data_IF_036273267607
#
_entry.id   IF_036273267607
#
_cell.length_a   1.000
_cell.length_b   1.000
_cell.length_c   1.000
_cell.angle_alpha   90.00
_cell.angle_beta   90.00
_cell.angle_gamma   90.00
#
_symmetry.space_group_name_H-M   'P 1'
#
loop_
_entity.id
_entity.type
_entity.pdbx_description
1 polymer ?
#
# COMPACT_ATOMS: atom_id res chain seq x y z
N UNK A 1 9.55 -17.65 -21.35
CA UNK A 1 9.33 -17.29 -20.10
C UNK A 1 7.95 -17.39 -19.89
N UNK A 2 7.77 -17.94 -18.52
CA UNK A 2 6.67 -18.22 -17.85
C UNK A 2 6.28 -16.97 -17.40
N UNK A 3 5.22 -16.18 -16.80
CA UNK A 3 4.34 -15.46 -16.14
C UNK A 3 5.20 -15.62 -14.34
N UNK A 4 5.33 -16.45 -14.35
CA UNK A 4 5.91 -17.21 -12.86
C UNK A 4 6.95 -16.66 -12.28
N UNK A 5 7.88 -16.06 -13.41
CA UNK A 5 9.57 -16.07 -12.86
C UNK A 5 9.44 -14.58 -11.99
N UNK A 6 8.49 -14.21 -12.38
CA UNK A 6 8.77 -12.57 -11.01
C UNK A 6 8.09 -13.01 -9.50
N UNK A 7 9.04 -13.25 -8.96
CA UNK A 7 9.12 -12.99 -7.70
C UNK A 7 8.49 -11.77 -7.12
N UNK A 8 6.74 -11.78 -7.13
CA UNK A 8 6.27 -10.72 -6.41
C UNK A 8 6.48 -10.41 -5.16
N UNK A 9 7.20 -9.72 -4.38
CA UNK A 9 8.28 -9.54 -3.20
C UNK A 9 6.91 -9.08 -2.58
N UNK A 10 5.48 -9.07 -2.44
CA UNK A 10 4.46 -8.45 -1.37
C UNK A 10 3.57 -9.42 -2.00
N UNK A 11 3.61 -10.41 -2.24
CA UNK A 11 2.47 -11.69 -2.69
C UNK A 11 2.03 -11.96 -1.21
N UNK A 12 2.85 -12.22 -0.11
CA UNK A 12 2.65 -12.69 1.15
C UNK A 12 1.92 -11.48 1.92
N UNK A 13 2.19 -10.27 1.41
CA UNK A 13 1.39 -9.27 2.04
C UNK A 13 -0.01 -9.07 1.96
N UNK A 14 0.14 -9.17 0.56
CA UNK A 14 -1.66 -9.10 -0.19
C UNK A 14 -2.09 -10.49 0.04
N UNK A 15 -2.01 -11.28 0.58
CA UNK A 15 -2.37 -12.50 0.96
C UNK A 15 -2.61 -12.98 2.65
N UNK A 16 -2.20 -12.48 3.38
CA UNK A 16 -2.09 -12.46 4.56
C UNK A 16 -2.97 -11.56 5.00
N UNK A 17 -3.37 -11.61 6.19
CA UNK A 17 -4.55 -10.84 7.00
C UNK A 17 -3.65 -10.55 8.37
N UNK A 18 -2.23 -10.22 8.14
CA UNK A 18 -1.21 -9.87 8.71
C UNK A 18 -1.12 -8.14 9.10
N UNK A 19 -0.16 -7.74 9.46
CA UNK A 19 -0.27 -6.58 9.84
C UNK A 19 1.02 -6.00 8.79
N UNK A 20 0.07 -4.85 8.31
CA UNK A 20 0.77 -4.24 7.00
C UNK A 20 2.08 -2.99 7.25
N UNK A 21 2.98 -3.83 6.78
CA UNK A 21 4.79 -3.11 7.18
C UNK A 21 4.49 -1.68 5.95
N UNK A 22 4.33 -0.51 6.63
CA UNK A 22 5.26 0.56 6.44
C UNK A 22 6.54 1.17 6.77
N UNK A 23 6.87 1.99 5.96
CA UNK A 23 8.02 2.58 6.63
C UNK A 23 8.13 3.41 7.60
N UNK A 24 8.86 3.11 8.46
CA UNK A 24 8.93 4.20 9.74
C UNK A 24 8.63 6.12 9.46
N UNK A 25 9.53 6.02 8.56
CA UNK A 25 9.19 7.74 8.38
C UNK A 25 8.40 8.01 7.86
N UNK A 26 7.70 7.27 6.73
CA UNK A 26 6.53 7.49 6.20
C UNK A 26 5.15 7.55 6.58
N UNK A 27 5.35 6.45 8.00
CA UNK A 27 4.19 5.60 8.82
C UNK A 27 3.13 7.33 9.31
N UNK A 28 3.81 8.19 9.95
CA UNK A 28 3.35 9.16 10.28
C UNK A 28 2.68 10.11 9.39
N UNK A 29 3.53 10.34 8.31
CA UNK A 29 2.72 11.19 7.36
C UNK A 29 1.25 10.40 6.61
N UNK A 30 1.58 9.55 6.32
CA UNK A 30 0.56 8.29 6.32
C UNK A 30 -0.34 8.45 6.78
N UNK A 31 -0.08 8.24 8.10
CA UNK A 31 -1.56 8.32 9.47
C UNK A 31 -1.84 9.82 9.44
N UNK A 32 -1.43 10.58 9.01
CA UNK A 32 -1.93 11.75 9.03
C UNK A 32 -2.32 12.47 8.34
N UNK A 33 -2.28 11.71 6.75
CA UNK A 33 -2.80 12.14 5.76
C UNK A 33 -4.50 11.54 5.66
N UNK A 34 -4.13 10.00 6.08
CA UNK A 34 -5.81 9.03 5.97
C UNK A 34 -6.32 9.77 6.67
N UNK A 35 -6.01 10.29 8.04
CA UNK A 35 -7.13 11.02 9.48
C UNK A 35 -7.76 11.80 7.98
N UNK A 36 -6.83 12.92 7.81
CA UNK A 36 -7.36 14.00 6.86
C UNK A 36 -8.40 13.95 5.85
N UNK A 37 -8.40 12.72 5.19
CA UNK A 37 -9.23 12.17 4.01
C UNK A 37 -10.28 11.58 5.39
N UNK A 38 -10.54 11.40 6.19
CA UNK A 38 -11.41 10.35 7.08
C UNK A 38 -11.78 8.73 6.76
N UNK A 39 -10.24 8.30 6.27
CA UNK A 39 -9.67 7.11 5.73
C UNK A 39 -9.15 5.73 7.02
N UNK A 40 -9.82 5.03 6.83
CA UNK A 40 -8.85 4.04 7.75
C UNK A 40 -7.32 3.66 7.27
N UNK A 41 -6.12 4.04 7.90
CA UNK A 41 -5.12 3.66 7.52
C UNK A 41 -4.41 2.44 6.65
N UNK A 42 -5.52 1.27 7.21
CA UNK A 42 -4.78 -0.13 7.11
C UNK A 42 -5.86 -0.31 6.20
N UNK A 43 -6.67 -0.03 5.59
CA UNK A 43 -7.67 -0.20 4.20
C UNK A 43 -6.92 0.59 3.20
N UNK A 44 -6.70 1.44 3.19
CA UNK A 44 -5.41 2.25 2.63
C UNK A 44 -4.23 1.91 2.10
N UNK A 45 -3.70 1.27 3.15
CA UNK A 45 -1.93 0.53 3.27
C UNK A 45 -2.64 -1.13 2.20
N UNK A 46 -3.80 -1.60 2.62
CA UNK A 46 -4.23 -2.81 1.93
C UNK A 46 -4.55 -2.25 0.16
N UNK A 47 -5.15 -1.24 0.38
CA UNK A 47 -5.34 -1.17 -1.09
C UNK A 47 -4.63 -1.02 -1.62
N UNK A 48 -3.10 0.00 -1.80
CA UNK A 48 -1.89 0.73 -1.84
C UNK A 48 -1.31 -1.21 -2.29
N UNK A 49 -1.23 -1.70 -1.64
CA UNK A 49 -0.89 -2.90 -1.66
C UNK A 49 -0.81 -3.63 -2.71
N UNK A 50 -2.30 -4.08 -2.78
CA UNK A 50 -3.26 -4.47 -3.76
C UNK A 50 -3.03 -4.48 -5.34
N UNK A 51 -2.80 -2.97 -5.28
CA UNK A 51 -2.07 -1.96 -6.80
C UNK A 51 -0.80 -2.45 -6.96
N UNK A 52 -0.38 -3.13 -6.18
CA UNK A 52 1.52 -3.35 -6.60
C UNK A 52 1.84 -2.04 -6.31
N UNK A 53 1.53 -1.17 -5.41
CA UNK A 53 2.52 0.26 -5.02
C UNK A 53 3.31 0.04 -3.94
N UNK A 54 4.26 -0.09 -3.76
CA UNK A 54 5.23 -0.67 -2.91
C UNK A 54 6.38 0.19 -2.24
N UNK A 55 6.93 1.34 -3.55
CA UNK A 55 8.01 2.01 -3.20
C UNK A 55 7.52 3.52 -4.03
N UNK A 56 8.30 4.31 -3.40
CA UNK A 56 8.05 5.81 -3.75
C UNK A 56 8.40 6.09 -4.94
N UNK A 57 9.20 5.58 -5.66
CA UNK A 57 9.90 5.39 -6.84
C UNK A 57 8.63 6.13 -8.43
N UNK A 58 7.66 5.48 -8.38
CA UNK A 58 7.13 5.63 -9.49
C UNK A 58 5.60 6.91 -8.46
N UNK A 59 6.23 7.91 -9.56
CA UNK A 59 4.52 8.79 -9.79
C UNK A 59 3.04 8.44 -9.98
N UNK A 60 2.50 7.76 -8.87
CA UNK A 60 1.34 7.68 -9.04
C UNK A 60 0.25 8.48 -8.48
N UNK A 61 -0.71 8.52 -8.99
CA UNK A 61 -1.72 9.75 -8.29
C UNK A 61 -2.61 8.52 -8.26
N UNK A 62 -3.50 9.09 -7.00
CA UNK A 62 -4.49 8.05 -6.58
C UNK A 62 -5.45 8.99 -5.70
N UNK A 63 -6.91 8.73 -6.67
CA UNK A 63 -7.90 9.19 -6.30
C UNK A 63 -8.48 8.74 -4.98
N UNK A 64 -8.20 9.41 -3.89
CA UNK A 64 -8.50 8.35 -2.35
C UNK A 64 -10.22 9.22 -2.59
N UNK A 65 -10.71 9.63 -3.06
CA UNK A 65 -12.03 10.01 -2.84
C UNK A 65 -13.30 8.64 -2.87
N UNK A 66 -12.84 7.87 -3.51
CA UNK A 66 -13.51 6.95 -4.13
C UNK A 66 -13.21 5.31 -3.25
N UNK A 67 -12.17 5.75 -2.25
CA UNK A 67 -11.55 4.57 -1.65
C UNK A 67 -13.03 4.12 -0.03
#
# INVERSE_FOLDING_TARGET
>A
MKLGDFEDPVLNERCNKGPVYLNRHLLKNFVNFCKEQEKDPQTVAEYLINLGIHTAEKRVFIDIKNL
#
